data_IF_245326156173
#
_entry.id   IF_245326156173
#
_cell.length_a   1.000
_cell.length_b   1.000
_cell.length_c   1.000
_cell.angle_alpha   90.00
_cell.angle_beta   90.00
_cell.angle_gamma   90.00
#
_symmetry.space_group_name_H-M   'P 1'
#
loop_
_entity.id
_entity.type
_entity.pdbx_description
1 polymer ?
#
# COMPACT_ATOMS: atom_id res chain seq x y z
N UNK A 1 -42.00 37.13 -19.71
CA UNK A 1 -40.39 36.53 -19.70
C UNK A 1 -40.45 35.10 -19.41
N UNK A 2 -40.74 33.68 -19.59
CA UNK A 2 -40.14 33.02 -18.95
C UNK A 2 -39.42 32.54 -18.98
N UNK A 3 -38.62 32.31 -17.87
CA UNK A 3 -37.19 31.58 -17.36
C UNK A 3 -37.31 30.04 -17.32
N UNK A 4 -36.72 29.58 -18.91
CA UNK A 4 -36.67 28.34 -18.97
C UNK A 4 -35.65 27.08 -17.98
N UNK A 5 -36.74 26.05 -17.32
CA UNK A 5 -36.39 25.38 -16.21
C UNK A 5 -34.58 25.28 -16.22
N UNK A 6 -34.17 25.17 -17.81
CA UNK A 6 -32.65 25.14 -17.86
C UNK A 6 -31.59 25.45 -16.99
N UNK A 7 -32.06 27.11 -16.82
CA UNK A 7 -31.34 28.03 -16.07
C UNK A 7 -31.45 27.94 -14.57
N UNK A 8 -31.79 26.82 -13.87
CA UNK A 8 -32.27 27.04 -12.38
C UNK A 8 -31.02 25.91 -11.88
N UNK A 9 -30.73 24.86 -13.02
CA UNK A 9 -29.49 23.91 -12.95
C UNK A 9 -28.12 24.28 -13.11
N UNK A 10 -28.06 25.12 -13.43
CA UNK A 10 -26.37 25.67 -13.77
C UNK A 10 -25.55 26.11 -12.26
N UNK A 11 -25.93 26.05 -11.37
CA UNK A 11 -25.22 26.04 -10.19
C UNK A 11 -25.14 25.08 -8.96
N UNK A 12 -25.58 24.00 -9.29
CA UNK A 12 -24.94 23.28 -8.63
C UNK A 12 -23.77 22.74 -9.06
N UNK A 13 -22.32 23.30 -8.92
CA UNK A 13 -21.10 23.13 -9.14
C UNK A 13 -20.66 21.45 -8.90
N UNK A 14 -21.23 20.91 -10.17
CA UNK A 14 -20.56 19.28 -9.97
C UNK A 14 -19.27 19.06 -9.43
N UNK A 15 -19.23 18.32 -8.75
CA UNK A 15 -17.69 18.00 -7.72
C UNK A 15 -17.12 17.43 -9.13
N UNK A 16 -15.80 17.64 -8.72
CA UNK A 16 -14.66 17.87 -9.71
C UNK A 16 -13.96 16.43 -9.98
N UNK A 17 -13.82 16.07 -11.22
CA UNK A 17 -13.48 14.41 -11.40
C UNK A 17 -12.62 14.23 -10.90
N UNK A 18 -11.35 14.39 -10.23
CA UNK A 18 -9.93 14.71 -9.89
C UNK A 18 -9.96 14.95 -8.61
N UNK A 19 -10.37 14.35 -7.36
CA UNK A 19 -10.31 15.52 -5.73
C UNK A 19 -8.39 15.26 -5.88
N UNK A 20 -8.03 16.49 -6.18
CA UNK A 20 -6.78 17.05 -5.91
C UNK A 20 -5.92 17.10 -4.60
N UNK A 21 -7.32 17.73 -3.39
CA UNK A 21 -6.70 17.62 -2.19
C UNK A 21 -6.51 16.37 -1.58
N UNK A 22 -7.33 15.36 -1.99
CA UNK A 22 -7.28 14.12 -1.35
C UNK A 22 -5.76 13.54 -1.43
N UNK A 23 -5.48 13.41 -3.07
CA UNK A 23 -4.57 12.91 -4.13
C UNK A 23 -3.16 13.34 -2.97
N UNK A 24 -3.04 15.01 -2.73
CA UNK A 24 -1.82 15.86 -2.40
C UNK A 24 -1.92 15.01 -0.39
N UNK A 25 -3.40 15.30 0.06
CA UNK A 25 -3.18 14.79 1.41
C UNK A 25 -2.41 13.47 1.92
N UNK A 26 -3.28 12.59 0.68
CA UNK A 26 -2.74 11.10 0.60
C UNK A 26 -1.31 10.81 0.54
N UNK A 27 -0.29 11.65 -0.43
CA UNK A 27 0.52 11.35 -0.78
C UNK A 27 1.68 12.71 0.68
N UNK A 28 1.53 13.43 0.87
CA UNK A 28 1.56 13.75 1.81
C UNK A 28 1.70 13.33 3.54
N UNK A 29 0.69 12.20 4.16
CA UNK A 29 0.66 11.04 4.82
C UNK A 29 1.70 10.39 4.68
N UNK A 30 2.26 9.55 3.97
CA UNK A 30 3.04 8.96 3.79
C UNK A 30 4.33 9.27 3.81
N UNK A 31 4.78 10.35 3.24
CA UNK A 31 6.14 11.17 3.28
C UNK A 31 6.11 11.78 4.58
N UNK A 32 5.41 11.99 4.94
CA UNK A 32 5.62 12.88 6.76
C UNK A 32 6.01 11.69 7.54
N UNK A 33 5.04 11.08 7.43
CA UNK A 33 5.01 9.08 8.25
C UNK A 33 6.39 8.80 8.03
N UNK A 34 6.52 8.31 6.96
CA UNK A 34 8.13 7.81 6.78
C UNK A 34 9.18 8.32 7.00
N UNK A 35 9.26 10.02 6.53
CA UNK A 35 9.95 11.05 6.99
C UNK A 35 10.32 10.94 8.38
N UNK A 36 9.13 10.39 9.14
CA UNK A 36 9.61 10.36 10.99
C UNK A 36 9.82 9.55 11.06
N UNK A 37 9.20 8.19 10.66
CA UNK A 37 10.27 6.97 10.74
C UNK A 37 11.46 6.88 10.75
N UNK A 38 12.12 7.81 9.23
CA UNK A 38 13.63 7.73 9.03
C UNK A 38 14.64 8.64 10.19
N UNK A 39 13.46 9.67 10.71
CA UNK A 39 14.19 10.45 11.57
C UNK A 39 14.42 9.60 12.95
N UNK A 40 13.41 8.52 13.60
CA UNK A 40 13.46 8.32 14.16
C UNK A 40 14.49 6.99 14.71
N UNK A 41 14.46 5.71 13.58
CA UNK A 41 15.58 5.35 13.25
C UNK A 41 16.83 5.59 13.04
N UNK A 42 17.12 6.70 12.63
CA UNK A 42 18.08 7.67 11.99
C UNK A 42 18.69 8.01 13.62
N UNK A 43 18.10 8.09 14.73
CA UNK A 43 18.26 8.55 16.46
C UNK A 43 18.62 7.27 16.74
N UNK A 44 17.85 6.21 16.62
CA UNK A 44 17.37 5.69 18.17
C UNK A 44 18.17 3.90 17.70
N UNK A 45 18.45 4.24 16.33
CA UNK A 45 18.83 3.00 15.57
C UNK A 45 20.49 2.34 16.44
N UNK A 46 21.31 3.76 16.37
CA UNK A 46 22.35 4.10 16.70
C UNK A 46 21.76 3.53 18.29
N UNK A 47 21.65 4.96 19.48
CA UNK A 47 21.76 4.82 20.89
C UNK A 47 20.74 3.62 21.23
N UNK A 48 19.99 3.25 20.84
CA UNK A 48 18.91 1.70 21.27
C UNK A 48 19.09 0.61 20.37
N UNK A 49 19.11 0.51 19.28
CA UNK A 49 18.75 -0.80 18.55
C UNK A 49 20.07 -1.39 17.73
N UNK A 50 21.36 -1.32 18.76
CA UNK A 50 22.80 -2.00 18.78
C UNK A 50 22.67 -3.49 19.21
N UNK A 51 22.20 -3.45 20.59
CA UNK A 51 22.22 -4.73 21.84
C UNK A 51 20.67 -4.78 21.94
N UNK A 52 20.14 -6.08 21.66
CA UNK A 52 18.88 -6.52 21.82
C UNK A 52 18.66 -6.75 23.33
N UNK A 53 19.74 -7.09 24.17
CA UNK A 53 19.13 -7.49 25.65
C UNK A 53 19.32 -6.48 26.24
N UNK A 54 19.29 -5.06 25.83
CA UNK A 54 19.56 -3.64 26.53
C UNK A 54 17.73 -3.79 26.61
N UNK A 55 17.48 -2.71 27.84
CA UNK A 55 16.23 -2.72 28.43
C UNK A 55 15.56 -1.11 27.20
N UNK A 56 16.56 -0.76 26.66
CA UNK A 56 16.22 0.47 25.68
C UNK A 56 15.99 -0.18 24.97
N UNK A 57 16.30 -1.43 24.36
CA UNK A 57 15.36 -2.19 23.06
C UNK A 57 14.22 -2.06 22.91
N UNK A 58 13.89 -2.78 24.41
CA UNK A 58 12.71 -3.11 24.89
C UNK A 58 11.46 -1.90 24.47
N UNK A 59 11.99 -0.84 25.11
CA UNK A 59 11.12 0.67 25.09
C UNK A 59 11.35 1.43 23.91
N UNK A 60 12.22 1.20 22.87
CA UNK A 60 12.20 1.80 21.58
C UNK A 60 11.90 1.42 20.62
N UNK A 61 11.93 -0.14 20.55
CA UNK A 61 11.94 -1.08 19.08
C UNK A 61 10.88 -2.59 19.34
N UNK A 62 10.52 -2.74 20.62
CA UNK A 62 10.26 -3.82 20.99
C UNK A 62 8.66 -2.92 21.06
N UNK A 63 8.36 -1.91 21.90
CA UNK A 63 6.96 -1.60 22.20
C UNK A 63 6.78 -0.63 21.01
N UNK A 64 7.74 -0.22 19.34
CA UNK A 64 7.21 0.12 18.72
C UNK A 64 6.48 -1.15 17.50
N UNK A 65 7.15 -2.65 17.85
CA UNK A 65 6.26 -3.30 17.41
C UNK A 65 5.23 -3.71 18.05
N UNK A 66 5.19 -3.71 18.68
CA UNK A 66 3.73 -3.89 19.54
C UNK A 66 2.56 -3.63 19.06
N UNK A 67 3.01 -2.00 19.44
CA UNK A 67 1.80 -0.67 19.19
C UNK A 67 1.74 -1.11 17.74
N UNK A 68 2.62 -1.39 16.73
CA UNK A 68 2.24 -1.25 14.73
C UNK A 68 1.41 -2.51 14.99
N UNK A 69 1.28 -3.52 15.30
CA UNK A 69 0.52 -4.48 14.93
C UNK A 69 -0.74 -4.31 15.73
N UNK A 70 -1.19 -3.71 16.55
CA UNK A 70 -2.23 -3.33 17.13
C UNK A 70 -2.66 -2.22 15.94
N UNK A 71 -2.21 -1.25 15.85
CA UNK A 71 -2.61 -0.19 15.14
C UNK A 71 -2.95 -0.60 13.13
N UNK A 72 -1.95 -1.72 12.95
CA UNK A 72 -2.57 -2.24 11.65
C UNK A 72 -3.44 -2.65 11.49
N UNK A 73 -3.96 -3.74 12.60
CA UNK A 73 -4.64 -4.87 12.19
C UNK A 73 -5.94 -3.91 12.29
N UNK A 74 -6.22 -3.14 13.40
CA UNK A 74 -7.14 -2.04 13.81
C UNK A 74 -7.30 -1.35 12.38
N UNK A 75 -6.58 -0.38 11.89
CA UNK A 75 -6.68 -0.07 11.01
C UNK A 75 -7.11 -0.66 9.44
N UNK A 76 -6.82 -1.69 9.23
CA UNK A 76 -7.06 -2.70 8.25
C UNK A 76 -8.66 -3.21 8.53
N UNK A 77 -9.18 -3.46 9.40
CA UNK A 77 -10.52 -3.86 10.01
C UNK A 77 -11.48 -2.25 9.81
N UNK A 78 -10.66 -1.48 10.34
CA UNK A 78 -11.68 -0.42 10.23
C UNK A 78 -11.91 0.43 8.59
N UNK A 79 -10.89 -0.07 8.11
CA UNK A 79 -10.40 1.16 6.68
C UNK A 79 -11.33 -0.20 6.02
N UNK A 80 -11.24 -1.51 5.82
CA UNK A 80 -11.72 -2.28 5.03
C UNK A 80 -13.20 -2.45 5.20
N UNK A 81 -13.68 -2.35 6.36
CA UNK A 81 -14.89 -2.48 7.08
C UNK A 81 -15.62 -1.80 6.61
N UNK A 82 -15.11 -0.22 6.58
CA UNK A 82 -15.86 0.91 6.46
C UNK A 82 -16.43 0.73 4.54
N UNK A 83 -14.91 0.58 3.71
CA UNK A 83 -15.00 0.79 2.18
C UNK A 83 -15.93 -0.34 1.96
N UNK A 84 -16.22 -1.54 2.60
CA UNK A 84 -17.16 -2.55 2.48
C UNK A 84 -18.44 -2.53 2.60
N UNK A 85 -18.90 -1.32 3.82
CA UNK A 85 -20.09 -1.33 4.55
C UNK A 85 -20.74 -0.25 3.38
N UNK A 86 -19.92 0.51 3.12
CA UNK A 86 -20.56 1.84 2.20
C UNK A 86 -20.42 1.31 0.43
N UNK A 87 -20.18 0.26 0.10
CA UNK A 87 -20.11 -0.03 -1.00
C UNK A 87 -21.54 0.41 -1.25
N UNK A 88 -21.67 1.04 -2.73
CA UNK A 88 -22.77 1.24 -4.02
C UNK A 88 -23.15 0.01 -4.17
N UNK A 89 -24.51 -0.49 -4.03
CA UNK A 89 -25.65 -1.60 -4.04
C UNK A 89 -25.93 -1.55 -5.38
N UNK A 90 -25.81 -0.54 -6.28
CA UNK A 90 -26.66 -0.26 -7.59
C UNK A 90 -25.42 0.65 -8.53
N UNK A 91 -24.40 -0.49 -8.51
CA UNK A 91 -22.61 0.04 -8.79
C UNK A 91 -23.03 0.36 -10.58
N UNK A 92 -23.63 -0.93 -11.18
CA UNK A 92 -24.10 -0.82 -12.54
C UNK A 92 -24.76 -0.12 -13.15
N UNK A 93 -25.50 1.05 -12.59
CA UNK A 93 -26.27 2.25 -13.18
C UNK A 93 -25.95 3.41 -12.42
N UNK A 94 -24.58 3.72 -12.56
CA UNK A 94 -24.21 4.90 -12.46
C UNK A 94 -23.98 5.62 -13.34
N UNK A 95 -24.31 7.07 -13.50
CA UNK A 95 -24.14 7.61 -14.57
C UNK A 95 -22.89 7.79 -15.12
N UNK A 96 -22.19 8.19 -16.23
CA UNK A 96 -20.65 7.69 -17.39
C UNK A 96 -19.94 8.94 -16.27
N UNK A 97 -20.53 10.09 -15.82
CA UNK A 97 -19.31 11.32 -15.27
C UNK A 97 -19.33 11.05 -13.51
N UNK A 98 -20.45 9.95 -13.13
CA UNK A 98 -20.22 9.43 -11.61
C UNK A 98 -18.95 8.19 -12.06
N UNK A 99 -18.80 7.44 -12.80
CA UNK A 99 -18.32 6.33 -12.85
C UNK A 99 -16.89 7.59 -13.32
N UNK A 100 -16.63 7.95 -14.39
CA UNK A 100 -14.97 8.49 -14.48
C UNK A 100 -14.51 9.42 -13.69
N UNK A 101 -15.77 10.14 -12.30
CA UNK A 101 -15.46 10.91 -10.94
C UNK A 101 -15.10 9.24 -10.02
N UNK A 102 -15.15 8.61 -10.11
CA UNK A 102 -14.68 7.36 -9.39
C UNK A 102 -13.62 6.60 -9.66
N UNK A 103 -13.21 6.63 -11.51
CA UNK A 103 -12.31 5.92 -11.88
C UNK A 103 -10.76 6.82 -11.34
N UNK A 104 -10.57 8.42 -11.19
CA UNK A 104 -9.74 9.36 -10.66
C UNK A 104 -9.73 9.34 -9.21
N UNK A 105 -10.80 8.51 -8.56
CA UNK A 105 -10.66 8.29 -7.29
C UNK A 105 -9.87 6.96 -6.85
N UNK A 106 -9.99 5.91 -7.89
CA UNK A 106 -9.86 4.76 -7.51
C UNK A 106 -8.17 5.40 -8.45
N UNK A 107 -7.85 6.12 -9.01
CA UNK A 107 -6.21 6.07 -9.59
C UNK A 107 -5.69 7.08 -8.53
N UNK A 108 -6.30 7.71 -7.59
CA UNK A 108 -5.55 8.31 -5.99
C UNK A 108 -5.36 7.11 -5.31
N UNK A 109 -6.40 5.84 -5.47
CA UNK A 109 -5.42 4.71 -4.54
C UNK A 109 -4.13 3.93 -4.87
N UNK A 110 -4.62 4.23 -6.13
CA UNK A 110 -3.16 3.37 -7.33
C UNK A 110 -1.49 4.38 -7.06
N UNK A 111 -2.40 5.33 -6.87
CA UNK A 111 -0.94 6.62 -6.10
C UNK A 111 -0.36 6.26 -5.23
N UNK A 112 -1.38 6.14 -4.25
CA UNK A 112 -1.35 5.66 -3.16
C UNK A 112 -0.23 4.56 -2.33
N UNK A 113 -0.81 3.35 -3.31
CA UNK A 113 -0.10 2.03 -3.37
C UNK A 113 0.99 1.88 -3.93
N UNK A 114 1.35 2.93 -4.70
CA UNK A 114 2.69 2.97 -5.82
C UNK A 114 3.94 3.75 -4.62
N UNK A 115 2.93 4.34 -3.69
CA UNK A 115 3.97 5.17 -2.59
C UNK A 115 4.65 4.23 -1.90
N UNK A 116 3.43 3.52 -1.16
CA UNK A 116 3.42 2.58 -0.05
C UNK A 116 4.48 1.04 -0.42
N UNK A 117 4.14 0.77 -1.98
CA UNK A 117 5.38 -0.03 -2.55
C UNK A 117 6.79 0.44 -2.66
N UNK A 118 7.00 1.79 -2.94
CA UNK A 118 8.34 2.37 -2.72
C UNK A 118 8.44 2.22 -1.40
N UNK A 119 7.85 2.53 -0.24
CA UNK A 119 8.95 2.65 0.82
C UNK A 119 8.95 1.24 1.21
N UNK A 120 8.14 0.24 1.62
CA UNK A 120 8.31 -1.04 1.71
C UNK A 120 8.95 -2.07 1.00
N UNK A 121 8.96 -1.71 -0.55
CA UNK A 121 9.88 -2.80 -1.26
C UNK A 121 10.80 -2.47 -2.34
N UNK A 122 10.97 -0.86 -1.32
CA UNK A 122 12.66 -0.64 -2.40
C UNK A 122 13.20 -0.16 -1.20
N UNK A 123 12.65 1.42 -0.52
CA UNK A 123 13.17 1.76 0.12
C UNK A 123 13.70 0.74 1.72
N UNK A 124 12.62 0.94 2.40
CA UNK A 124 13.19 -0.15 3.44
C UNK A 124 13.91 -1.14 3.13
N UNK A 125 13.20 -1.80 2.35
CA UNK A 125 14.29 -3.02 1.69
C UNK A 125 15.96 -3.01 1.63
N UNK A 126 15.77 -2.12 1.15
CA UNK A 126 17.64 -1.69 0.47
C UNK A 126 18.25 -1.39 1.43
N UNK A 127 17.70 -0.46 2.64
CA UNK A 127 17.87 0.05 3.93
C UNK A 127 18.44 -1.27 4.68
N UNK A 128 17.54 -2.09 4.57
CA UNK A 128 17.82 -3.22 5.91
C UNK A 128 19.16 -4.01 5.22
N UNK A 129 19.43 -4.11 3.84
CA UNK A 129 21.04 -4.60 3.24
C UNK A 129 22.32 -3.59 3.72
N UNK A 130 21.92 -2.39 4.05
CA UNK A 130 22.95 -1.78 4.50
C UNK A 130 23.00 -2.34 6.13
N UNK A 131 22.01 -2.20 6.97
CA UNK A 131 21.84 -2.67 8.27
C UNK A 131 22.27 -3.49 8.81
N UNK A 132 22.52 -5.16 7.74
CA UNK A 132 23.13 -6.34 7.79
C UNK A 132 24.45 -6.08 7.54
N UNK A 133 25.19 -5.06 6.64
CA UNK A 133 26.59 -4.53 6.82
C UNK A 133 27.00 -3.63 8.09
N UNK A 134 26.14 -3.98 8.99
CA UNK A 134 26.71 -2.75 10.28
C UNK A 134 26.63 -3.96 11.90
N UNK A 135 25.71 -4.61 11.77
CA UNK A 135 26.21 -4.79 12.94
C UNK A 135 25.71 -6.96 13.09
N UNK A 136 26.48 -7.37 13.64
CA UNK A 136 25.67 -8.81 13.96
C UNK A 136 24.96 -9.15 14.55
N UNK A 137 23.87 -9.79 13.99
CA UNK A 137 22.14 -9.97 14.94
C UNK A 137 22.31 -10.39 15.89
N UNK A 138 21.97 -10.03 16.98
CA UNK A 138 21.10 -10.43 18.63
C UNK A 138 19.80 -11.28 18.09
N UNK A 139 18.82 -10.90 16.95
CA UNK A 139 17.88 -11.04 17.33
C UNK A 139 17.49 -10.91 15.53
N UNK A 140 15.82 -11.56 15.56
CA UNK A 140 15.17 -11.82 13.95
C UNK A 140 14.80 -10.02 14.13
N UNK A 141 14.06 -9.61 15.29
CA UNK A 141 13.91 -8.25 15.46
C UNK A 141 14.41 -6.98 15.59
N UNK A 142 15.66 -6.82 14.30
CA UNK A 142 16.76 -5.90 14.40
C UNK A 142 15.33 -4.32 14.30
N UNK A 143 16.04 -3.42 14.30
CA UNK A 143 15.31 -2.10 13.83
C UNK A 143 14.89 -1.93 12.68
N UNK A 144 15.69 -2.25 11.39
CA UNK A 144 15.61 -2.66 10.05
C UNK A 144 14.35 -3.47 9.80
N UNK A 145 14.17 -4.50 10.29
CA UNK A 145 13.58 -5.54 10.00
C UNK A 145 11.77 -4.81 10.91
N UNK A 146 11.77 -4.21 12.12
CA UNK A 146 10.97 -3.80 12.82
C UNK A 146 10.11 -3.13 11.48
N UNK A 147 11.22 -1.96 10.89
CA UNK A 147 10.41 -0.98 10.01
C UNK A 147 10.27 -1.42 9.22
N UNK A 148 11.04 -2.41 8.24
CA UNK A 148 10.51 -3.10 6.85
C UNK A 148 9.50 -4.20 7.15
N UNK A 149 9.66 -5.07 7.61
CA UNK A 149 8.42 -6.33 7.60
C UNK A 149 7.69 -6.25 8.35
N UNK A 150 7.23 -5.47 9.80
CA UNK A 150 6.66 -5.48 10.39
C UNK A 150 5.50 -3.97 10.40
N UNK A 151 6.50 -3.04 10.02
CA UNK A 151 5.50 -1.58 9.52
C UNK A 151 5.39 -1.24 7.86
N UNK A 152 6.42 -1.17 7.05
CA UNK A 152 6.18 -0.79 6.01
C UNK A 152 5.36 -2.01 5.07
N UNK A 153 5.85 -3.26 4.82
CA UNK A 153 4.99 -3.98 4.48
C UNK A 153 3.53 -4.36 4.71
N UNK A 154 3.47 -4.30 6.02
CA UNK A 154 1.70 -4.19 6.21
C UNK A 154 1.13 -2.95 5.65
N UNK A 155 2.15 -1.94 5.92
CA UNK A 155 1.10 -0.67 5.27
C UNK A 155 0.66 -0.79 4.27
N UNK A 156 1.56 -1.30 2.67
CA UNK A 156 1.39 -1.20 1.98
C UNK A 156 0.55 -2.13 1.27
N UNK A 157 0.31 -3.74 2.19
CA UNK A 157 -0.56 -4.62 1.62
C UNK A 157 -2.02 -4.05 2.34
N UNK A 158 -2.33 -3.42 3.11
CA UNK A 158 -3.37 -2.82 4.07
C UNK A 158 -3.85 -1.42 2.42
N UNK A 159 -2.94 -0.99 2.19
CA UNK A 159 -3.30 0.10 0.81
C UNK A 159 -4.03 -0.62 -0.34
N UNK A 160 -3.34 -1.44 -0.33
CA UNK A 160 -3.32 -2.13 -1.62
C UNK A 160 -4.64 -2.96 -1.80
N UNK A 161 -5.23 -3.60 -0.42
CA UNK A 161 -6.28 -4.34 -0.08
C UNK A 161 -7.62 -3.08 -0.03
N UNK A 162 -7.40 -1.89 0.39
CA UNK A 162 -7.82 -0.66 0.20
C UNK A 162 -8.66 -0.08 -1.18
N UNK A 163 -7.48 -0.06 -2.04
CA UNK A 163 -7.13 -0.04 -3.15
C UNK A 163 -8.52 -1.27 -4.28
N UNK A 164 -8.23 -2.11 -3.72
CA UNK A 164 -8.61 -3.20 -4.36
C UNK A 164 -10.30 -3.15 -3.70
N UNK A 165 -10.78 -3.11 -2.46
CA UNK A 165 -12.04 -3.19 -2.49
C UNK A 165 -12.50 -2.32 -2.69
N UNK A 166 -12.19 -0.98 -2.74
CA UNK A 166 -12.56 0.36 -3.45
C UNK A 166 -13.01 0.74 -4.89
N UNK A 167 -12.01 -0.40 -6.02
CA UNK A 167 -12.45 -0.78 -7.11
C UNK A 167 -13.57 -1.68 -7.01
N UNK A 168 -13.33 -2.44 -6.53
CA UNK A 168 -14.48 -4.18 -6.97
C UNK A 168 -16.05 -3.29 -5.73
N UNK A 169 -16.25 -2.30 -5.38
CA UNK A 169 -17.53 -2.07 -4.90
C UNK A 169 -18.01 -0.78 -5.28
N UNK A 170 -17.48 -0.23 -6.38
CA UNK A 170 -17.55 1.41 -6.52
C UNK A 170 -17.21 1.82 -8.00
N UNK A 171 -16.58 1.18 -8.58
CA UNK A 171 -16.46 0.26 -10.77
C UNK A 171 -16.93 -0.74 -11.33
N UNK A 172 -17.59 -0.43 -11.73
CA UNK A 172 -18.83 -1.42 -12.32
C UNK A 172 -17.83 -2.62 -13.45
N UNK A 173 -16.58 -1.98 -13.97
CA UNK A 173 -15.47 -3.34 -14.55
C UNK A 173 -15.27 -3.71 -13.28
N UNK A 174 -15.03 -3.62 -12.37
CA UNK A 174 -14.20 -4.59 -11.07
C UNK A 174 -15.82 -5.77 -10.16
N UNK A 175 -16.78 -5.14 -10.39
CA UNK A 175 -17.49 -5.55 -9.73
C UNK A 175 -18.02 -6.99 -9.71
N UNK A 176 -17.87 -7.33 -11.45
CA UNK A 176 -18.32 -8.49 -11.77
C UNK A 176 -17.00 -9.48 -11.41
N UNK A 177 -16.99 -10.76 -10.79
CA UNK A 177 -15.88 -11.72 -10.54
C UNK A 177 -14.83 -11.17 -9.50
N UNK A 178 -13.61 -11.66 -9.65
CA UNK A 178 -12.11 -11.44 -9.41
C UNK A 178 -11.44 -11.32 -10.18
N UNK A 179 -10.98 -9.70 -10.36
CA UNK A 179 -9.48 -9.54 -11.46
C UNK A 179 -8.46 -9.93 -11.02
N UNK A 180 -8.35 -10.83 -11.84
CA UNK A 180 -6.83 -11.57 -11.36
C UNK A 180 -5.80 -11.13 -11.80
N UNK A 181 -5.73 -10.09 -12.52
CA UNK A 181 -4.05 -9.42 -12.10
C UNK A 181 -4.38 -8.17 -11.31
N UNK A 182 -5.27 -7.85 -10.67
CA UNK A 182 -6.02 -7.08 -9.46
C UNK A 182 -5.09 -7.83 -8.28
N UNK A 183 -5.86 -9.48 -8.07
CA UNK A 183 -5.70 -9.91 -7.33
C UNK A 183 -4.49 -10.44 -6.84
N UNK A 184 -3.50 -10.89 -7.77
CA UNK A 184 -2.40 -10.77 -8.44
C UNK A 184 -1.25 -9.81 -7.90
N UNK A 185 -1.72 -8.11 -8.00
CA UNK A 185 -0.69 -7.43 -7.69
C UNK A 185 -1.16 -7.12 -5.83
N UNK A 186 -2.12 -7.56 -5.27
CA UNK A 186 -2.35 -7.03 -3.65
C UNK A 186 -2.63 -8.50 -2.71
N UNK A 187 -2.76 -9.52 -3.41
CA UNK A 187 -2.89 -10.54 -2.50
C UNK A 187 -1.35 -11.57 -2.90
N UNK A 188 -0.21 -11.28 -3.74
CA UNK A 188 0.57 -11.34 -3.92
C UNK A 188 1.91 -10.64 -2.81
N UNK A 189 2.08 -9.88 -2.39
CA UNK A 189 2.56 -9.00 -1.14
C UNK A 189 2.18 -10.47 0.21
N UNK A 190 1.50 -10.75 0.10
CA UNK A 190 1.09 -12.01 1.13
C UNK A 190 2.34 -13.36 1.03
N UNK A 191 2.81 -13.60 -0.32
CA UNK A 191 3.56 -14.66 -0.34
C UNK A 191 4.56 -14.16 -0.30
N UNK A 192 5.13 -12.82 -0.02
CA UNK A 192 6.58 -12.20 0.64
C UNK A 192 6.58 -13.18 1.90
N UNK A 193 5.54 -13.08 2.79
CA UNK A 193 6.00 -13.68 4.32
C UNK A 193 6.32 -14.96 4.63
N UNK A 194 6.04 -15.94 3.88
CA UNK A 194 6.83 -17.04 3.79
C UNK A 194 8.58 -17.07 3.58
N UNK A 195 8.90 -15.96 3.18
CA UNK A 195 10.21 -15.67 2.35
C UNK A 195 10.74 -14.94 3.67
N UNK A 196 10.08 -13.78 4.04
CA UNK A 196 10.42 -13.38 5.17
C UNK A 196 11.08 -14.73 6.82
N UNK A 197 9.97 -15.25 7.23
CA UNK A 197 10.49 -16.40 7.77
C UNK A 197 11.16 -17.41 7.05
N UNK A 198 11.93 -17.59 5.86
CA UNK A 198 12.71 -18.02 5.71
C UNK A 198 14.45 -17.44 5.42
N UNK A 199 13.77 -16.51 5.35
CA UNK A 199 14.96 -15.49 5.73
C UNK A 199 15.71 -15.19 7.00
N UNK A 200 14.82 -14.88 7.83
CA UNK A 200 15.18 -15.33 9.62
C UNK A 200 15.57 -16.68 10.04
N UNK A 201 15.02 -17.88 9.49
CA UNK A 201 15.69 -19.13 9.93
C UNK A 201 16.67 -19.40 8.85
N UNK A 202 16.84 -19.24 7.41
CA UNK A 202 18.29 -19.12 6.59
C UNK A 202 19.30 -18.32 7.14
N UNK A 203 19.00 -17.12 8.24
CA UNK A 203 20.36 -16.27 8.69
C UNK A 203 20.63 -17.21 10.03
N UNK A 204 19.67 -17.87 10.71
CA UNK A 204 19.76 -18.74 11.75
C UNK A 204 20.97 -19.82 11.78
N UNK A 205 20.35 -20.34 10.34
CA UNK A 205 21.12 -21.97 10.07
C UNK A 205 22.50 -21.91 9.26
N UNK A 206 22.95 -20.69 8.37
CA UNK A 206 23.79 -20.46 7.40
C UNK A 206 24.72 -19.36 7.40
N UNK A 207 25.91 -18.99 7.84
CA UNK A 207 26.76 -18.15 7.59
C UNK A 207 26.92 -17.37 6.28
N UNK A 208 25.75 -17.10 5.84
CA UNK A 208 25.50 -16.49 4.52
C UNK A 208 24.42 -14.65 4.56
N UNK A 209 25.06 -14.44 5.80
CA UNK A 209 24.81 -13.02 6.08
C UNK A 209 25.20 -11.84 5.34
N UNK A 210 26.29 -12.46 4.44
CA UNK A 210 27.03 -11.80 3.56
C UNK A 210 27.11 -11.60 2.59
N UNK A 211 26.25 -12.76 1.30
CA UNK A 211 25.90 -12.18 0.05
C UNK A 211 24.16 -12.38 -0.15
N UNK A 212 23.48 -11.22 -0.33
CA UNK A 212 22.18 -10.85 -0.81
C UNK A 212 21.53 -12.01 -1.87
N UNK A 213 22.79 -12.22 -3.45
CA UNK A 213 22.71 -13.08 -3.75
C UNK A 213 22.02 -14.93 -3.19
N UNK A 214 21.76 -14.94 -2.38
CA UNK A 214 21.52 -16.35 -1.73
C UNK A 214 20.66 -16.76 -2.20
N UNK A 215 20.18 -17.97 -2.47
CA UNK A 215 18.98 -18.88 -2.72
C UNK A 215 17.74 -18.80 -2.02
N UNK A 216 18.04 -18.19 -0.52
CA UNK A 216 17.05 -18.10 0.52
C UNK A 216 16.68 -16.60 0.05
N UNK A 217 16.80 -15.63 -0.71
CA UNK A 217 16.60 -14.52 -0.53
C UNK A 217 15.50 -14.12 -2.45
N UNK A 218 15.58 -15.65 -3.12
CA UNK A 218 14.76 -15.31 -4.72
C UNK A 218 13.61 -15.70 -4.93
N UNK A 219 12.84 -16.10 -3.38
CA UNK A 219 11.73 -15.82 -3.38
C UNK A 219 11.28 -14.43 -3.18
N UNK A 220 11.84 -13.40 -2.42
CA UNK A 220 11.29 -11.67 -2.58
C UNK A 220 11.38 -11.26 -3.59
N UNK A 221 12.01 -11.75 -4.54
CA UNK A 221 11.95 -11.34 -6.34
C UNK A 221 11.07 -11.96 -6.50
N UNK A 222 10.82 -13.49 -7.18
CA UNK A 222 10.06 -13.78 -7.60
C UNK A 222 8.35 -13.73 -7.12
N UNK A 223 8.15 -13.86 -6.10
CA UNK A 223 6.43 -12.79 -5.44
C UNK A 223 6.74 -11.36 -5.34
N UNK A 224 7.94 -10.36 -5.57
CA UNK A 224 7.65 -9.19 -5.88
C UNK A 224 7.62 -9.06 -7.15
N UNK A 225 7.52 -9.86 -8.17
CA UNK A 225 6.82 -9.80 -9.44
C UNK A 225 5.18 -9.77 -9.64
N UNK A 226 4.69 -10.36 -8.34
CA UNK A 226 3.68 -10.18 -8.21
C UNK A 226 2.51 -8.73 -8.23
N UNK A 227 3.40 -7.46 -7.63
CA UNK A 227 3.34 -6.04 -7.88
C UNK A 227 3.29 -5.87 -9.89
N UNK A 228 3.99 -6.34 -10.69
CA UNK A 228 3.84 -5.98 -11.91
C UNK A 228 2.46 -6.67 -12.18
N UNK A 229 1.12 -6.76 -11.50
CA UNK A 229 -0.13 -7.17 -12.02
C UNK A 229 -0.56 -6.25 -11.94
N UNK A 230 -0.42 -5.15 -11.48
CA UNK A 230 -0.76 -3.60 -11.65
C UNK A 230 -0.39 -2.95 -13.18
N UNK A 231 0.17 -3.81 -13.37
CA UNK A 231 0.48 -3.16 -15.30
C UNK A 231 -1.34 -3.68 -16.18
N UNK A 232 -1.99 -4.75 -15.66
CA UNK A 232 -2.79 -5.52 -16.07
C UNK A 232 -3.76 -4.70 -15.34
N UNK A 233 -3.95 -3.89 -14.26
CA UNK A 233 -5.00 -2.94 -13.63
C UNK A 233 -5.09 -2.10 -14.14
N UNK A 234 -4.09 -1.36 -14.65
CA UNK A 234 -3.62 0.13 -15.03
C UNK A 234 -4.17 -0.20 -16.61
N UNK A 235 -4.23 -1.37 -17.85
CA UNK A 235 -4.29 -1.33 -18.88
C UNK A 235 -6.37 -1.34 -18.20
N UNK A 236 -6.88 -2.05 -17.65
CA UNK A 236 -8.26 -2.11 -17.55
C UNK A 236 -8.61 -0.63 -17.09
N UNK A 237 -7.97 0.01 -16.34
CA UNK A 237 -8.73 1.27 -16.12
C UNK A 237 -8.32 2.13 -17.10
N UNK A 238 -7.49 2.22 -17.73
CA UNK A 238 -7.10 2.91 -19.01
C UNK A 238 -8.23 2.67 -20.12
N UNK A 239 -8.78 1.38 -20.37
CA UNK A 239 -9.64 1.06 -21.19
C UNK A 239 -10.82 1.53 -20.95
N UNK A 240 -11.29 1.56 -19.75
CA UNK A 240 -12.77 1.91 -19.12
C UNK A 240 -12.25 3.45 -19.06
N UNK A 241 -11.66 4.44 -18.46
CA UNK A 241 -11.54 5.56 -18.99
C UNK A 241 -11.74 5.84 -20.11
N UNK A 242 -11.11 5.70 -21.13
CA UNK A 242 -11.17 5.68 -23.02
C UNK A 242 -12.77 5.13 -22.90
N UNK A 243 -13.39 4.64 -23.04
CA UNK A 243 -14.94 4.17 -23.36
C UNK A 243 -15.67 4.74 -22.96
N UNK A 244 -15.94 6.05 -21.41
CA UNK A 244 -16.28 7.23 -21.29
C UNK A 244 -15.89 8.24 -21.64
N UNK A 245 -14.92 8.99 -21.80
CA UNK A 245 -14.63 9.76 -22.79
C UNK A 245 -15.05 9.70 -24.01
N UNK A 246 -15.03 8.57 -24.99
CA UNK A 246 -15.14 8.36 -26.18
C UNK A 246 -16.77 8.75 -26.01
N UNK A 247 -18.06 8.66 -25.33
CA UNK A 247 -19.46 9.09 -25.09
C UNK A 247 -19.79 10.08 -24.94
N UNK A 248 -18.97 11.20 -24.05
CA UNK A 248 -19.26 12.59 -23.81
C UNK A 248 -18.42 13.09 -24.94
N UNK A 249 -17.74 12.69 -25.97
CA UNK A 249 -17.31 13.13 -27.12
C UNK A 249 -17.78 13.04 -28.62
N UNK A 250 -19.31 11.92 -27.86
CA UNK A 250 -19.85 11.88 -29.21
C UNK A 250 -21.11 12.47 -29.32
#
# INVERSE_FOLDING_TARGET
>A
MAATTESVRADAAEAPLLNKKNLILGALLYIVFYGWVRWYEGVYGWSAGLDSFAPEFETYWMNFLYIEFVLEVSTAGILWGYIWKTRDRKVMSITPREELRRHFTHWTWLAMYGIAIYYGASYFTEQDGTWHQTIVRDTDFTPSHVIEFYLSYPIYIITGGACFLYAKTRLPTYQQGLHLQYMVATVGPFMILPNVGLNEWGHTFWFMEELFVAPLHYGFVFFGWAALGVLGVVNTEVMAIAKLLKKDLA
#
